data_IF_689153561460
#
_entry.id   IF_689153561460
#
_cell.length_a   1.000
_cell.length_b   1.000
_cell.length_c   1.000
_cell.angle_alpha   90.00
_cell.angle_beta   90.00
_cell.angle_gamma   90.00
#
_symmetry.space_group_name_H-M   'P 1'
#
loop_
_entity.id
_entity.type
_entity.pdbx_description
1 polymer ?
#
# COMPACT_ATOMS: atom_id res chain seq x y z
N UNK A 1 16.72 18.14 -9.41
CA UNK A 1 15.17 18.20 -9.61
C UNK A 1 15.16 19.85 -9.41
N UNK A 2 14.95 20.56 -10.96
CA UNK A 2 14.73 22.12 -11.01
C UNK A 2 13.70 22.39 -10.55
N UNK A 3 13.41 22.71 -9.16
CA UNK A 3 12.13 23.31 -8.61
C UNK A 3 11.68 24.78 -9.28
N UNK A 4 12.29 25.43 -10.01
CA UNK A 4 12.31 26.82 -10.92
C UNK A 4 11.73 26.24 -11.94
N UNK A 5 11.47 25.17 -12.12
CA UNK A 5 10.30 24.88 -13.41
C UNK A 5 8.81 24.27 -13.02
N UNK A 6 8.41 23.91 -11.90
CA UNK A 6 7.53 23.72 -11.36
C UNK A 6 6.49 25.30 -11.45
N UNK A 7 5.22 25.41 -11.25
CA UNK A 7 4.53 26.14 -11.18
C UNK A 7 4.20 26.58 -9.37
N UNK A 8 4.03 27.43 -8.75
CA UNK A 8 3.81 27.61 -7.23
C UNK A 8 2.45 26.81 -7.28
N UNK A 9 2.10 26.35 -6.00
CA UNK A 9 0.79 25.45 -6.09
C UNK A 9 0.27 24.32 -6.72
N UNK A 10 1.49 23.82 -7.60
CA UNK A 10 1.23 22.10 -8.13
C UNK A 10 1.40 21.26 -7.36
N UNK A 11 0.20 20.98 -7.72
CA UNK A 11 -0.22 19.68 -6.60
C UNK A 11 -0.21 18.28 -7.69
N UNK A 12 0.51 17.02 -6.86
CA UNK A 12 0.72 15.63 -7.31
C UNK A 12 0.07 14.99 -6.14
N UNK A 13 -0.27 13.76 -7.57
CA UNK A 13 -0.63 12.80 -6.88
C UNK A 13 0.67 11.71 -6.81
N UNK A 14 1.13 11.10 -5.50
CA UNK A 14 2.17 9.98 -5.40
C UNK A 14 1.14 8.67 -4.94
N UNK A 15 1.16 8.01 -5.87
CA UNK A 15 0.81 6.37 -5.65
C UNK A 15 1.60 5.71 -6.73
N UNK A 16 1.25 4.25 -6.71
CA UNK A 16 1.80 3.16 -8.11
C UNK A 16 1.00 3.36 -8.86
N UNK A 17 -0.08 3.82 -9.17
CA UNK A 17 -0.95 3.03 -9.92
C UNK A 17 -1.46 1.77 -9.97
N UNK A 18 -1.07 1.36 -8.95
CA UNK A 18 -1.85 -0.47 -9.11
C UNK A 18 -2.81 -0.31 -8.00
N UNK A 19 -3.82 -1.01 -8.15
CA UNK A 19 -4.99 -1.23 -6.91
C UNK A 19 -4.86 -2.68 -6.78
N UNK A 20 -4.96 -2.90 -5.32
CA UNK A 20 -4.80 -4.14 -4.63
C UNK A 20 -6.46 -4.83 -4.34
N UNK A 21 -7.10 -5.84 -4.38
CA UNK A 21 -7.95 -6.64 -3.89
C UNK A 21 -7.68 -6.66 -2.18
N UNK A 22 -8.36 -6.38 -1.35
CA UNK A 22 -8.17 -6.43 0.17
C UNK A 22 -7.84 -8.24 0.23
N UNK A 23 -8.52 -9.14 -0.99
CA UNK A 23 -8.59 -10.59 -0.13
C UNK A 23 -6.86 -11.15 -0.77
N UNK A 24 -5.92 -10.26 -1.84
CA UNK A 24 -5.00 -10.61 -2.19
C UNK A 24 -3.98 -10.10 -1.57
N UNK A 25 -4.03 -9.18 -0.70
CA UNK A 25 -3.43 -8.30 0.68
C UNK A 25 -3.30 -9.42 1.63
N UNK A 26 -4.37 -9.85 2.06
CA UNK A 26 -4.47 -11.27 3.36
C UNK A 26 -3.61 -12.29 3.16
N UNK A 27 -4.41 -12.56 1.40
CA UNK A 27 -3.00 -14.21 1.45
C UNK A 27 -1.77 -13.61 1.41
N UNK A 28 -1.52 -12.88 0.40
CA UNK A 28 0.60 -12.22 0.57
C UNK A 28 0.77 -12.50 1.88
N UNK A 29 0.17 -12.48 3.23
CA UNK A 29 0.40 -11.51 4.50
C UNK A 29 0.21 -13.65 5.17
N UNK A 30 -0.84 -14.26 5.04
CA UNK A 30 -0.80 -15.34 5.39
C UNK A 30 0.06 -16.62 4.59
N UNK A 31 0.65 -16.13 3.38
CA UNK A 31 1.09 -17.17 3.03
C UNK A 31 2.64 -16.89 3.66
N UNK A 32 3.11 -15.78 4.66
CA UNK A 32 4.21 -15.47 4.74
C UNK A 32 4.21 -15.83 6.19
N UNK A 33 3.03 -16.49 6.87
CA UNK A 33 2.72 -16.93 8.48
C UNK A 33 3.06 -18.27 8.66
N UNK A 34 3.70 -18.82 10.04
CA UNK A 34 4.16 -19.93 10.34
C UNK A 34 2.76 -20.94 10.72
N UNK A 35 2.05 -20.63 11.02
CA UNK A 35 0.54 -21.16 11.29
C UNK A 35 -0.42 -21.01 10.33
N UNK A 36 -1.43 -21.82 10.64
CA UNK A 36 -2.67 -21.98 10.08
C UNK A 36 -3.64 -21.15 10.38
N UNK A 37 -4.00 -19.92 9.77
CA UNK A 37 -4.84 -18.80 9.91
C UNK A 37 -5.99 -19.29 9.64
N UNK A 38 -7.62 -18.85 10.33
CA UNK A 38 -8.80 -18.91 9.94
C UNK A 38 -8.71 -17.72 9.19
N UNK A 39 -10.07 -17.54 8.26
CA UNK A 39 -10.03 -15.96 7.72
C UNK A 39 -11.77 -15.86 7.77
N UNK A 40 -12.39 -15.14 8.87
CA UNK A 40 -13.74 -15.31 9.04
C UNK A 40 -14.21 -13.21 8.97
N UNK A 41 -15.30 -12.95 8.14
CA UNK A 41 -15.79 -12.01 8.31
C UNK A 41 -16.47 -11.60 9.21
N UNK A 42 -15.83 -10.32 9.91
CA UNK A 42 -16.70 -9.01 11.01
C UNK A 42 -17.82 -7.95 10.15
N UNK A 43 -19.23 -8.34 10.75
CA UNK A 43 -19.97 -7.39 10.14
C UNK A 43 -19.89 -5.89 10.98
N UNK A 44 -19.13 -5.81 11.98
CA UNK A 44 -18.55 -4.57 12.72
C UNK A 44 -18.08 -3.69 11.77
N UNK A 45 -16.63 -4.69 11.20
CA UNK A 45 -15.79 -3.94 10.14
C UNK A 45 -16.39 -3.67 8.60
N UNK A 46 -17.37 -4.26 8.72
CA UNK A 46 -17.64 -3.84 7.06
C UNK A 46 -18.19 -2.40 6.70
N UNK A 47 -17.89 -1.59 6.11
CA UNK A 47 -17.86 -0.16 5.59
C UNK A 47 -19.17 -0.16 5.02
N UNK A 48 -20.38 0.68 5.52
CA UNK A 48 -21.91 0.43 4.78
C UNK A 48 -21.86 1.12 3.55
N UNK A 49 -20.81 1.80 3.05
CA UNK A 49 -20.29 1.79 1.35
C UNK A 49 -18.76 2.21 1.01
N UNK A 50 -18.63 1.20 0.69
CA UNK A 50 -16.89 1.10 -0.47
C UNK A 50 -16.96 1.22 -1.60
N UNK A 51 -15.91 1.95 -2.29
CA UNK A 51 -15.67 1.83 -3.87
C UNK A 51 -14.83 0.77 -3.94
N UNK A 52 -15.70 -0.11 -5.14
CA UNK A 52 -14.87 -1.17 -5.40
C UNK A 52 -13.48 -1.10 -5.46
N UNK A 53 -13.17 -0.23 -6.25
CA UNK A 53 -11.77 0.12 -7.04
C UNK A 53 -11.30 1.21 -6.95
N UNK A 54 -10.27 1.64 -6.12
CA UNK A 54 -9.57 2.88 -6.14
C UNK A 54 -7.93 2.76 -6.82
N UNK A 55 -7.71 3.84 -7.14
CA UNK A 55 -6.10 3.92 -8.32
C UNK A 55 -5.73 5.25 -8.00
N UNK A 56 -4.78 5.69 -7.81
CA UNK A 56 -4.24 7.23 -7.83
C UNK A 56 -3.05 7.12 -9.56
N UNK A 57 -3.13 8.15 -9.83
CA UNK A 57 -2.81 8.39 -10.98
C UNK A 57 -1.61 9.40 -10.72
N UNK A 58 -0.20 9.15 -11.21
CA UNK A 58 1.13 9.53 -10.55
C UNK A 58 1.90 10.19 -11.78
N UNK A 59 0.88 10.02 -13.19
CA UNK A 59 1.38 10.60 -13.98
C UNK A 59 2.09 11.77 -14.26
N UNK A 60 1.90 13.02 -13.69
CA UNK A 60 2.49 13.96 -13.10
C UNK A 60 3.81 14.19 -12.25
N UNK A 61 3.41 13.28 -11.70
CA UNK A 61 4.86 13.10 -10.37
C UNK A 61 5.88 12.47 -11.03
N UNK A 62 5.43 11.31 -11.98
CA UNK A 62 6.78 10.59 -13.35
C UNK A 62 7.29 11.16 -14.17
N UNK A 63 6.15 12.08 -14.70
CA UNK A 63 6.89 13.44 -15.75
C UNK A 63 7.60 14.70 -15.49
N UNK A 64 6.88 15.39 -14.18
CA UNK A 64 7.77 16.22 -13.98
C UNK A 64 8.81 16.25 -12.84
N UNK A 65 8.66 15.08 -12.02
CA UNK A 65 9.69 14.87 -10.83
C UNK A 65 10.83 13.65 -10.87
N UNK A 66 9.96 12.89 -11.99
CA UNK A 66 11.23 11.81 -12.21
C UNK A 66 10.43 10.56 -11.24
N UNK A 67 9.99 10.99 -10.37
CA UNK A 67 9.23 10.21 -9.42
C UNK A 67 8.68 8.77 -9.17
N UNK A 68 9.09 7.86 -9.24
CA UNK A 68 8.30 6.66 -8.81
C UNK A 68 8.45 6.09 -7.56
N UNK A 69 7.60 4.66 -7.43
CA UNK A 69 7.49 4.16 -6.10
C UNK A 69 8.91 2.79 -6.67
N UNK A 70 10.11 3.03 -5.17
CA UNK A 70 10.91 2.23 -5.22
C UNK A 70 10.58 0.77 -4.65
N UNK A 71 9.89 0.80 -3.77
CA UNK A 71 9.76 -0.86 -3.20
C UNK A 71 8.31 -1.06 -3.84
N UNK A 72 8.69 -2.74 -4.06
CA UNK A 72 7.12 -3.12 -4.74
C UNK A 72 6.29 -3.63 -3.21
N UNK A 73 5.34 -3.68 -3.76
CA UNK A 73 4.18 -4.09 -2.99
C UNK A 73 4.61 -4.85 -1.34
N UNK A 74 4.73 -5.95 -2.51
CA UNK A 74 5.10 -7.66 -1.42
C UNK A 74 6.54 -7.15 -0.63
N UNK A 75 7.15 -6.54 -0.68
CA UNK A 75 8.29 -6.01 0.01
C UNK A 75 8.02 -5.30 0.96
N UNK A 76 7.18 -4.13 0.87
CA UNK A 76 6.45 -3.29 2.09
C UNK A 76 6.05 -4.18 2.89
N UNK A 77 4.78 -4.98 2.62
CA UNK A 77 4.23 -6.07 3.24
C UNK A 77 5.23 -7.08 4.38
N UNK A 78 6.09 -7.41 3.64
CA UNK A 78 7.02 -8.18 4.37
C UNK A 78 7.89 -7.49 5.27
N UNK A 79 7.87 -6.17 4.81
CA UNK A 79 8.90 -5.23 6.21
C UNK A 79 7.72 -4.64 7.17
N UNK A 80 6.67 -4.45 7.23
CA UNK A 80 5.46 -4.04 8.03
C UNK A 80 5.43 -5.45 8.81
N UNK A 81 5.55 -6.73 8.49
CA UNK A 81 4.77 -7.63 9.00
C UNK A 81 6.36 -8.24 10.05
N UNK A 82 7.18 -7.67 9.31
CA UNK A 82 8.54 -8.05 10.03
C UNK A 82 8.68 -6.87 11.20
N UNK A 83 7.96 -5.60 11.17
CA UNK A 83 8.44 -4.99 12.16
C UNK A 83 7.17 -5.43 13.29
N UNK A 84 5.92 -5.29 13.17
CA UNK A 84 5.09 -6.18 13.63
C UNK A 84 5.55 -7.79 14.78
N UNK A 85 6.44 -8.20 13.73
CA UNK A 85 7.11 -9.59 14.80
C UNK A 85 8.01 -9.23 16.13
N UNK A 86 8.93 -8.00 15.27
CA UNK A 86 10.05 -7.74 16.17
C UNK A 86 9.19 -6.79 17.65
N UNK A 87 7.77 -5.82 17.00
CA UNK A 87 7.08 -5.33 18.28
C UNK A 87 6.44 -6.61 19.58
N UNK A 88 6.57 -7.44 19.25
CA UNK A 88 5.67 -8.98 20.14
C UNK A 88 6.83 -9.81 20.26
N UNK A 89 7.62 -9.66 20.46
CA UNK A 89 9.50 -10.40 20.38
C UNK A 89 9.11 -10.29 22.32
N UNK A 90 9.50 -11.53 22.40
CA UNK A 90 9.47 -11.85 24.13
C UNK A 90 11.61 -11.08 24.08
N UNK A 91 11.81 -10.17 25.14
CA UNK A 91 13.16 -9.95 25.77
C UNK A 91 13.87 -11.25 25.28
#
# INVERSE_FOLDING_TARGET
>A
MNSNKLAPNTIFNLASGLSWRMADILDLLLAQSSVKIVVEQDPLRMRPSDLPCIVGDATRARTLLGWAPEHSFEETLAAVLQDCRARVAPA
#
